data_IF_712229602807
#
_entry.id   IF_712229602807
#
_cell.length_a   1.000
_cell.length_b   1.000
_cell.length_c   1.000
_cell.angle_alpha   90.00
_cell.angle_beta   90.00
_cell.angle_gamma   90.00
#
_symmetry.space_group_name_H-M   'P 1'
#
loop_
_entity.id
_entity.type
_entity.pdbx_description
1 polymer ?
#
# COMPACT_ATOMS: atom_id res chain seq x y z
N UNK A 1 -6.63 0.84 -49.06
CA UNK A 1 -6.14 1.33 -48.65
C UNK A 1 -6.28 2.54 -48.15
N UNK A 2 -7.30 3.42 -48.06
CA UNK A 2 -7.83 4.36 -47.57
C UNK A 2 -8.49 3.96 -46.27
N UNK A 3 -9.06 2.68 -45.87
CA UNK A 3 -9.65 2.15 -44.76
C UNK A 3 -8.65 1.88 -43.68
N UNK A 4 -7.06 1.13 -44.20
CA UNK A 4 -6.28 0.46 -43.42
C UNK A 4 -5.60 2.24 -43.15
N UNK A 5 -5.47 3.52 -43.52
CA UNK A 5 -5.24 4.53 -43.57
C UNK A 5 -6.03 4.84 -41.99
N UNK A 6 -7.09 5.08 -42.31
CA UNK A 6 -8.31 5.42 -41.40
C UNK A 6 -7.73 3.97 -39.86
N UNK A 7 -7.86 3.15 -40.02
CA UNK A 7 -7.56 2.44 -39.04
C UNK A 7 -6.32 2.57 -38.26
N UNK A 8 -5.31 2.91 -38.92
CA UNK A 8 -4.15 3.29 -38.17
C UNK A 8 -4.07 4.58 -37.34
N UNK A 9 -4.93 5.19 -38.20
CA UNK A 9 -4.63 6.57 -37.53
C UNK A 9 -5.70 6.74 -36.36
N UNK A 10 -6.80 5.80 -36.46
CA UNK A 10 -7.74 5.81 -35.25
C UNK A 10 -7.11 5.30 -34.63
N UNK A 11 -6.64 4.27 -34.30
CA UNK A 11 -4.98 3.37 -33.43
C UNK A 11 -3.96 4.26 -32.56
N UNK A 12 -3.61 5.11 -33.82
CA UNK A 12 -2.72 6.48 -33.19
C UNK A 12 -3.14 7.03 -31.97
N UNK A 13 -4.67 8.18 -32.23
CA UNK A 13 -5.35 8.92 -31.80
C UNK A 13 -6.21 8.09 -30.40
N UNK A 14 -6.42 6.57 -30.30
CA UNK A 14 -6.96 6.06 -29.29
C UNK A 14 -5.61 5.92 -28.32
N UNK A 15 -4.18 5.23 -29.00
CA UNK A 15 -3.47 5.11 -27.73
C UNK A 15 -2.75 6.66 -27.35
N UNK A 16 -2.66 7.83 -28.08
CA UNK A 16 -2.86 8.83 -27.80
C UNK A 16 -3.51 9.34 -26.44
N UNK A 17 -4.61 9.33 -27.12
CA UNK A 17 -5.83 9.60 -25.71
C UNK A 17 -6.03 8.94 -24.77
N UNK A 18 -6.61 7.63 -24.76
CA UNK A 18 -6.67 6.89 -24.11
C UNK A 18 -5.48 6.27 -22.95
N UNK A 19 -4.10 6.79 -23.18
CA UNK A 19 -3.22 6.25 -22.07
C UNK A 19 -2.67 8.09 -21.82
N UNK A 20 -3.15 8.38 -21.45
CA UNK A 20 -2.47 9.75 -20.46
C UNK A 20 -1.24 9.25 -19.76
N UNK A 21 0.05 9.01 -20.28
CA UNK A 21 1.10 9.15 -19.69
C UNK A 21 1.24 9.98 -18.93
N UNK A 22 1.29 9.86 -17.83
CA UNK A 22 1.31 11.09 -16.83
C UNK A 22 2.80 11.47 -16.86
N UNK A 23 2.91 12.65 -17.35
CA UNK A 23 4.26 13.71 -17.07
C UNK A 23 3.81 14.22 -15.93
N UNK A 24 4.35 13.27 -15.09
CA UNK A 24 4.56 13.99 -13.24
C UNK A 24 5.79 13.38 -12.74
N UNK A 25 7.08 14.53 -13.40
CA UNK A 25 8.16 14.50 -12.69
C UNK A 25 8.14 16.33 -12.01
N UNK A 26 6.87 16.31 -11.39
CA UNK A 26 7.41 17.71 -10.35
C UNK A 26 7.50 16.27 -8.81
N UNK A 27 8.84 15.63 -8.18
CA UNK A 27 9.16 16.01 -7.59
C UNK A 27 9.06 17.04 -6.50
N UNK A 28 7.86 16.44 -5.71
CA UNK A 28 7.78 17.52 -4.95
C UNK A 28 8.41 17.42 -4.08
N UNK A 29 9.02 18.72 -3.28
CA UNK A 29 9.78 18.42 -2.03
C UNK A 29 9.51 18.05 -0.79
N UNK A 30 9.10 17.27 0.10
CA UNK A 30 8.89 17.15 1.09
C UNK A 30 8.95 17.88 2.14
N UNK A 31 10.09 19.07 2.02
CA UNK A 31 9.87 20.56 2.26
C UNK A 31 8.59 20.88 3.03
N UNK A 32 9.03 21.10 4.09
CA UNK A 32 7.24 21.47 4.52
C UNK A 32 7.37 23.02 4.05
N UNK A 33 5.83 23.82 4.45
CA UNK A 33 5.83 25.22 3.53
C UNK A 33 7.04 25.99 4.33
N UNK A 34 7.67 26.56 3.26
CA UNK A 34 8.95 27.53 4.13
C UNK A 34 8.44 28.97 4.40
N UNK A 35 7.18 29.26 4.57
CA UNK A 35 6.35 30.94 5.12
C UNK A 35 5.66 29.67 6.69
N UNK A 36 5.90 28.90 6.90
CA UNK A 36 5.66 28.39 8.07
C UNK A 36 6.90 28.05 9.69
N UNK A 37 6.46 28.90 10.53
CA UNK A 37 7.51 29.15 11.23
C UNK A 37 8.37 28.28 11.51
N UNK A 38 9.55 28.57 12.34
CA UNK A 38 10.86 27.46 12.14
C UNK A 38 10.62 26.27 12.86
N UNK A 39 11.03 25.45 11.97
CA UNK A 39 10.87 23.83 11.99
C UNK A 39 11.13 23.42 13.04
N UNK A 40 12.40 23.64 13.76
CA UNK A 40 13.31 23.22 14.30
C UNK A 40 11.99 22.80 15.95
N UNK A 41 11.15 24.25 16.10
CA UNK A 41 10.28 23.38 17.46
C UNK A 41 8.92 23.68 17.08
N UNK A 42 8.28 23.63 15.91
CA UNK A 42 6.83 23.67 15.91
C UNK A 42 6.68 21.95 15.20
N UNK A 43 7.29 21.12 14.61
CA UNK A 43 7.37 19.93 14.35
C UNK A 43 7.53 18.63 14.97
N UNK A 44 7.69 18.72 16.72
CA UNK A 44 7.96 17.79 17.48
C UNK A 44 6.90 16.63 17.02
N UNK A 45 7.34 15.75 16.56
CA UNK A 45 6.20 14.58 16.28
C UNK A 45 5.82 13.98 17.73
N UNK A 46 4.43 14.17 17.85
CA UNK A 46 2.94 13.63 18.49
C UNK A 46 3.25 12.27 18.82
N UNK A 47 3.71 11.79 17.77
CA UNK A 47 3.67 10.30 17.26
C UNK A 47 4.97 9.61 17.56
N UNK A 48 5.10 8.61 18.54
CA UNK A 48 6.75 8.07 18.01
C UNK A 48 6.63 6.97 17.21
N UNK A 49 5.70 5.97 17.26
CA UNK A 49 5.46 4.81 16.80
C UNK A 49 3.75 4.75 15.81
N UNK A 50 4.37 3.72 14.91
CA UNK A 50 3.36 3.48 13.77
C UNK A 50 3.24 2.20 13.38
N UNK A 51 1.89 1.91 13.41
CA UNK A 51 1.85 -0.17 13.41
C UNK A 51 0.43 0.86 12.62
N UNK A 52 0.79 -0.30 11.10
CA UNK A 52 0.02 -0.11 9.89
C UNK A 52 -0.21 -1.15 9.76
N UNK A 53 -1.76 -1.76 10.08
CA UNK A 53 -2.06 -2.82 9.69
C UNK A 53 -3.33 -3.03 8.59
N UNK A 54 -2.23 -4.02 7.49
CA UNK A 54 -3.51 -4.10 6.13
C UNK A 54 -4.06 -5.09 6.18
N UNK A 55 -4.92 -5.45 5.72
CA UNK A 55 -5.98 -7.15 6.02
C UNK A 55 -6.42 -7.10 4.88
N UNK A 56 -5.99 -7.84 3.68
CA UNK A 56 -6.62 -7.82 2.51
C UNK A 56 -8.49 -8.49 1.99
N UNK A 57 -8.76 -8.34 1.21
CA UNK A 57 -10.42 -8.45 0.74
C UNK A 57 -11.22 -8.33 1.65
N UNK A 58 -10.95 -7.02 2.64
CA UNK A 58 -11.98 -6.76 3.75
C UNK A 58 -12.76 -6.02 2.86
N UNK A 59 -14.01 -6.47 3.39
CA UNK A 59 -15.22 -5.72 3.02
C UNK A 59 -15.54 -5.23 4.22
N UNK A 60 -16.34 -4.40 4.49
CA UNK A 60 -16.79 -3.25 5.23
C UNK A 60 -17.88 -3.43 5.99
N UNK A 61 -18.91 -4.35 5.53
CA UNK A 61 -20.08 -5.46 5.62
C UNK A 61 -19.33 -6.32 6.88
N UNK A 62 -18.35 -6.77 7.23
CA UNK A 62 -17.85 -7.86 7.98
C UNK A 62 -17.38 -7.06 9.13
N UNK A 63 -17.07 -5.69 9.29
CA UNK A 63 -17.29 -5.18 10.48
C UNK A 63 -17.81 -4.45 11.45
N UNK A 64 -18.80 -5.69 11.64
CA UNK A 64 -19.67 -5.62 12.57
C UNK A 64 -19.43 -6.23 14.16
N UNK A 65 -20.67 -5.89 14.92
CA UNK A 65 -20.20 -6.27 16.18
C UNK A 65 -20.66 -7.80 16.51
N UNK A 66 -21.02 -9.19 15.54
CA UNK A 66 -21.01 -9.93 15.77
C UNK A 66 -19.54 -10.87 15.03
N UNK A 67 -18.99 -10.42 13.75
CA UNK A 67 -18.33 -10.84 13.21
C UNK A 67 -16.64 -10.25 13.29
N UNK A 68 -16.73 -9.04 13.79
CA UNK A 68 -15.46 -8.26 14.31
C UNK A 68 -15.67 -7.72 15.57
N UNK A 69 -16.17 -7.96 16.65
CA UNK A 69 -16.83 -7.38 17.84
C UNK A 69 -15.33 -5.92 18.25
N UNK A 70 -13.93 -6.61 17.90
CA UNK A 70 -12.76 -6.06 18.83
C UNK A 70 -13.16 -4.49 17.74
N UNK A 71 -12.82 -4.79 16.07
CA UNK A 71 -12.78 -3.38 15.34
C UNK A 71 -13.99 -2.82 15.23
N UNK A 72 -15.09 -3.49 15.69
CA UNK A 72 -16.33 -2.51 15.88
C UNK A 72 -16.36 -2.07 17.03
N UNK A 73 -15.75 -2.44 18.09
CA UNK A 73 -15.84 -1.62 19.48
C UNK A 73 -14.98 -0.32 19.31
N UNK A 74 -13.33 -0.61 18.63
CA UNK A 74 -12.42 0.05 18.39
C UNK A 74 -13.34 1.55 17.49
N UNK A 75 -13.60 1.38 16.28
CA UNK A 75 -14.08 2.19 15.85
C UNK A 75 -15.26 3.19 16.38
N UNK A 76 -15.98 2.78 17.44
CA UNK A 76 -16.78 3.44 17.68
C UNK A 76 -16.79 4.57 19.00
N UNK A 77 -15.58 3.92 19.54
CA UNK A 77 -14.76 4.28 21.14
C UNK A 77 -13.48 5.27 20.56
N UNK A 78 -12.03 4.92 20.37
CA UNK A 78 -11.18 5.48 20.19
C UNK A 78 -10.56 5.41 18.89
N UNK A 79 -11.13 5.30 17.72
CA UNK A 79 -10.84 5.32 16.74
C UNK A 79 -12.11 6.30 15.63
N UNK A 80 -11.63 6.15 14.45
CA UNK A 80 -12.27 6.96 13.58
C UNK A 80 -12.15 5.64 11.92
N UNK A 81 -13.77 5.96 11.86
CA UNK A 81 -13.54 4.81 10.42
C UNK A 81 -14.19 5.72 9.12
N UNK A 82 -13.60 5.28 8.55
CA UNK A 82 -14.15 6.08 7.01
C UNK A 82 -14.09 4.77 6.24
N UNK A 83 -15.22 5.07 5.33
CA UNK A 83 -15.54 3.65 3.90
C UNK A 83 -15.10 4.43 2.57
N UNK A 84 -14.03 3.77 2.70
CA UNK A 84 -13.27 3.98 0.80
C UNK A 84 -13.63 2.81 -0.14
N UNK A 85 -14.15 3.55 -1.13
CA UNK A 85 -15.06 3.15 -2.17
C UNK A 85 -13.53 2.90 -3.15
N UNK A 86 -13.46 1.57 -3.48
CA UNK A 86 -12.28 1.31 -4.69
C UNK A 86 -12.79 0.90 -5.89
N UNK A 87 -12.21 1.49 -6.82
CA UNK A 87 -12.90 1.72 -8.51
C UNK A 87 -12.07 0.66 -8.98
N UNK A 88 -12.51 -0.42 -9.68
CA UNK A 88 -11.94 -1.34 -10.73
C UNK A 88 -10.18 -1.46 -10.99
N UNK A 89 -9.08 -1.93 -11.34
CA UNK A 89 -9.10 -3.60 -10.65
C UNK A 89 -8.89 -3.63 -9.15
N UNK A 90 -9.07 -4.50 -9.00
CA UNK A 90 -9.02 -4.93 -7.55
C UNK A 90 -7.88 -5.60 -7.17
N UNK A 91 -6.44 -5.39 -7.56
CA UNK A 91 -5.44 -6.26 -7.76
C UNK A 91 -4.27 -5.85 -5.94
N UNK A 92 -3.51 -6.62 -5.69
CA UNK A 92 -2.76 -6.61 -4.35
C UNK A 92 -1.84 -5.16 -4.87
N UNK A 93 -1.12 -5.57 -5.27
CA UNK A 93 0.30 -4.74 -5.22
C UNK A 93 -0.37 -3.26 -6.03
N UNK A 94 -0.71 -2.69 -7.08
CA UNK A 94 -1.39 -1.86 -7.17
C UNK A 94 -2.29 -1.08 -6.29
N UNK A 95 -2.82 -1.39 -5.44
CA UNK A 95 -3.70 -1.12 -4.03
C UNK A 95 -2.37 -0.84 -3.26
N UNK A 96 -1.79 -1.45 -3.14
CA UNK A 96 -0.72 -0.86 -2.00
C UNK A 96 0.32 0.06 -2.27
N UNK A 97 0.54 -0.02 -3.82
CA UNK A 97 0.78 1.68 -4.54
C UNK A 97 0.25 2.57 -3.97
N UNK A 98 -1.20 2.84 -4.26
CA UNK A 98 -1.90 3.56 -4.04
C UNK A 98 -1.92 3.84 -2.84
N UNK A 99 -2.30 3.20 -1.81
CA UNK A 99 -1.79 3.60 -0.49
C UNK A 99 -0.91 4.13 0.18
N UNK A 100 0.06 4.02 -0.31
CA UNK A 100 1.36 4.12 0.21
C UNK A 100 1.84 5.68 -0.70
N UNK A 101 1.49 6.01 -2.21
CA UNK A 101 1.66 6.96 -2.65
C UNK A 101 0.89 8.04 -2.34
N UNK A 102 -0.55 7.42 -2.04
CA UNK A 102 -1.64 8.62 -1.70
C UNK A 102 -1.93 8.66 -3.54
N UNK A 103 -1.86 8.25 -4.69
CA UNK A 103 -2.58 8.83 -6.13
C UNK A 103 -3.04 7.19 -6.33
N UNK A 104 -4.11 7.77 -7.10
CA UNK A 104 -4.74 6.54 -8.14
C UNK A 104 -4.49 6.11 -9.22
N UNK A 105 -4.38 4.83 -8.96
CA UNK A 105 -3.42 4.02 -9.92
C UNK A 105 -3.88 4.29 -11.03
N UNK A 106 -3.65 4.49 -11.98
CA UNK A 106 -3.88 4.48 -13.78
C UNK A 106 -3.76 2.84 -14.32
N UNK A 107 -4.69 2.68 -15.10
CA UNK A 107 -4.40 1.34 -16.02
C UNK A 107 -2.96 1.15 -16.59
N UNK A 108 -2.58 2.42 -17.17
CA UNK A 108 -1.09 2.12 -17.32
C UNK A 108 0.14 1.90 -16.30
N UNK A 109 -0.10 2.29 -15.40
CA UNK A 109 0.76 2.35 -14.12
C UNK A 109 1.18 0.93 -14.06
N UNK A 110 -0.12 -0.12 -13.75
CA UNK A 110 -0.42 -1.14 -13.83
C UNK A 110 0.04 -1.93 -14.67
N UNK A 111 -0.26 -1.99 -16.29
CA UNK A 111 0.89 -2.55 -16.92
C UNK A 111 2.11 -2.15 -17.47
N UNK A 112 2.71 -0.80 -16.45
CA UNK A 112 3.96 -0.16 -16.31
C UNK A 112 4.68 -1.57 -15.72
N UNK A 113 3.66 -1.65 -14.24
CA UNK A 113 4.22 -2.56 -13.10
C UNK A 113 4.18 -3.70 -13.34
N UNK A 114 4.07 -4.41 -14.34
CA UNK A 114 3.98 -5.80 -14.45
C UNK A 114 5.11 -6.21 -15.43
N UNK A 115 5.86 -5.34 -16.68
CA UNK A 115 6.87 -4.85 -17.24
C UNK A 115 8.42 -4.54 -16.31
N UNK A 116 8.05 -4.14 -14.92
CA UNK A 116 9.12 -3.40 -14.56
C UNK A 116 9.18 -3.77 -12.93
N UNK A 117 10.13 -4.00 -12.35
CA UNK A 117 10.41 -4.38 -11.43
C UNK A 117 11.17 -3.11 -10.71
N UNK A 118 10.38 -2.02 -10.65
CA UNK A 118 10.38 -0.59 -10.35
C UNK A 118 10.18 -0.78 -8.40
N UNK A 119 11.09 -0.15 -7.57
CA UNK A 119 11.04 0.37 -6.39
C UNK A 119 10.47 1.51 -6.51
N UNK A 120 8.98 1.48 -5.59
CA UNK A 120 8.56 2.42 -5.81
C UNK A 120 8.96 4.26 -4.98
N UNK A 121 9.62 4.75 -5.51
CA UNK A 121 10.00 5.97 -5.88
C UNK A 121 8.76 7.26 -4.85
N UNK A 122 8.68 8.11 -3.92
CA UNK A 122 7.65 8.79 -3.68
C UNK A 122 6.94 7.98 -2.82
N UNK A 123 6.88 7.98 -1.41
CA UNK A 123 5.91 7.03 -1.07
C UNK A 123 6.34 7.48 0.86
N UNK A 124 5.04 6.62 1.67
CA UNK A 124 4.99 6.99 2.93
C UNK A 124 6.58 5.98 3.42
N UNK A 125 6.57 5.01 2.86
CA UNK A 125 7.80 4.43 3.35
C UNK A 125 9.22 4.86 2.63
N UNK A 126 9.19 5.22 1.61
CA UNK A 126 10.39 5.53 1.08
C UNK A 126 10.76 7.09 1.94
N UNK A 127 9.79 7.98 2.56
CA UNK A 127 9.96 9.14 3.32
C UNK A 127 10.18 8.93 4.21
N UNK A 128 10.13 7.91 5.20
CA UNK A 128 10.31 7.39 6.11
C UNK A 128 11.59 6.62 6.19
N UNK A 129 12.33 5.90 5.46
CA UNK A 129 13.21 5.30 5.01
C UNK A 129 14.76 6.68 5.45
N UNK A 130 13.74 7.55 3.85
CA UNK A 130 15.24 8.71 4.34
C UNK A 130 14.85 9.92 5.05
N UNK A 131 14.24 9.31 6.42
CA UNK A 131 14.28 10.37 7.61
C UNK A 131 14.96 9.11 8.97
N UNK A 132 15.59 8.20 8.15
CA UNK A 132 16.49 7.02 9.27
C UNK A 132 15.62 6.37 9.94
N UNK A 133 14.08 6.42 9.67
CA UNK A 133 13.41 5.89 10.45
C UNK A 133 13.46 3.88 10.16
N UNK A 134 13.36 3.31 11.58
CA UNK A 134 13.05 1.89 11.09
C UNK A 134 11.78 1.33 11.50
N UNK A 135 11.99 0.65 9.86
CA UNK A 135 10.51 -0.03 9.37
C UNK A 135 11.10 -1.05 9.12
N UNK A 136 9.80 -2.23 10.20
CA UNK A 136 9.67 -3.41 10.41
C UNK A 136 8.08 -3.98 9.17
N UNK A 137 8.35 -5.37 8.26
CA UNK A 137 7.65 -5.69 7.61
C UNK A 137 7.60 -7.29 7.54
N UNK A 138 5.92 -7.45 7.78
CA UNK A 138 5.69 -8.90 7.74
C UNK A 138 4.58 -8.87 7.18
N UNK A 139 4.01 -9.66 6.35
CA UNK A 139 2.69 -10.51 5.68
C UNK A 139 3.46 -10.64 4.37
N UNK A 140 2.95 -10.51 3.28
CA UNK A 140 2.52 -10.36 1.66
C UNK A 140 3.78 -10.51 1.12
N UNK A 141 4.39 -11.51 0.38
CA UNK A 141 5.52 -10.95 -0.66
C UNK A 141 5.95 -10.03 -1.33
N UNK A 142 4.73 -9.52 -1.44
CA UNK A 142 4.73 -7.87 -2.71
C UNK A 142 5.17 -6.66 -2.18
N UNK A 143 5.34 -6.96 -1.17
CA UNK A 143 6.10 -5.89 -0.47
C UNK A 143 7.66 -5.14 -0.18
N UNK A 144 7.82 -6.73 -0.21
CA UNK A 144 9.22 -6.67 -0.65
C UNK A 144 9.47 -6.87 -2.49
N UNK A 145 8.71 -6.90 -2.82
CA UNK A 145 8.91 -6.59 -4.18
C UNK A 145 8.56 -5.01 -5.03
N UNK A 146 7.72 -4.76 -4.18
CA UNK A 146 7.93 -2.84 -4.22
C UNK A 146 8.83 -2.46 -3.70
N UNK A 147 9.20 -2.49 -2.63
CA UNK A 147 10.33 -1.87 -1.66
C UNK A 147 11.08 -2.97 -0.99
N UNK A 148 12.59 -3.17 -2.06
CA UNK A 148 13.09 -4.69 -1.77
C UNK A 148 14.63 -4.38 -0.65
N UNK A 149 14.27 -2.96 -0.56
CA UNK A 149 16.03 -2.29 0.51
C UNK A 149 15.34 -1.22 1.42
N UNK A 150 14.05 -1.29 1.81
CA UNK A 150 13.53 -0.18 3.08
C UNK A 150 13.04 -0.46 4.30
N UNK A 151 13.07 -2.20 4.42
CA UNK A 151 12.84 -2.46 5.26
C UNK A 151 14.03 -3.04 6.62
N UNK A 152 14.30 -2.89 7.75
CA UNK A 152 15.09 -3.10 8.46
C UNK A 152 14.81 -4.07 9.11
N UNK A 153 13.85 -4.79 9.10
CA UNK A 153 13.84 -6.68 9.58
C UNK A 153 12.65 -6.44 8.41
N UNK A 154 12.44 -7.92 8.40
CA UNK A 154 11.51 -8.22 7.83
C UNK A 154 11.18 -9.55 7.43
N UNK A 155 9.98 -10.50 7.41
CA UNK A 155 9.90 -11.61 6.45
C UNK A 155 8.57 -11.83 5.87
N UNK A 156 8.74 -11.72 4.77
CA UNK A 156 7.68 -12.09 3.14
C UNK A 156 7.27 -13.51 3.40
N UNK A 157 5.79 -13.59 3.04
CA UNK A 157 5.44 -15.04 2.84
C UNK A 157 4.65 -15.02 1.82
N UNK A 158 4.73 -15.55 0.65
CA UNK A 158 4.09 -16.01 -0.36
C UNK A 158 3.04 -16.84 -0.28
N UNK A 159 1.91 -15.77 -1.32
CA UNK A 159 0.29 -16.10 -1.28
C UNK A 159 0.28 -16.91 -2.29
N UNK A 160 0.51 -17.04 -3.24
CA UNK A 160 0.46 -17.64 -4.80
C UNK A 160 0.01 -18.69 -4.49
N UNK A 161 0.42 -19.64 -3.36
CA UNK A 161 -0.30 -21.28 -2.76
C UNK A 161 -1.75 -21.01 -2.76
N UNK A 162 -2.63 -21.34 -4.03
CA UNK A 162 -4.43 -21.73 -3.55
C UNK A 162 -4.79 -22.15 -2.53
N UNK A 163 -3.78 -22.82 -1.19
CA UNK A 163 -4.01 -23.44 -0.20
C UNK A 163 -3.77 -22.85 1.06
N UNK A 164 -3.21 -22.38 1.02
CA UNK A 164 -2.09 -21.18 2.04
C UNK A 164 -3.27 -19.96 2.57
N UNK A 165 -4.44 -20.12 3.72
CA UNK A 165 -4.91 -19.23 4.13
C UNK A 165 -4.43 -18.23 4.79
N UNK A 166 -3.31 -19.67 5.84
CA UNK A 166 -3.36 -19.15 7.26
C UNK A 166 -1.66 -19.04 7.86
N UNK A 167 -1.01 -19.48 6.89
CA UNK A 167 0.47 -19.33 6.69
C UNK A 167 1.13 -17.88 7.32
N UNK A 168 0.33 -17.14 6.40
CA UNK A 168 1.09 -15.46 5.98
C UNK A 168 0.22 -15.10 7.45
N UNK A 169 -0.78 -14.83 7.50
CA UNK A 169 -1.70 -14.71 8.82
C UNK A 169 -1.05 -15.21 10.32
N UNK A 170 -0.67 -16.31 10.38
CA UNK A 170 0.39 -16.99 11.14
C UNK A 170 1.62 -15.89 11.32
N UNK A 171 2.62 -16.30 10.00
CA UNK A 171 3.42 -15.11 10.41
C UNK A 171 4.01 -13.81 10.89
N UNK A 172 2.42 -13.34 10.37
CA UNK A 172 2.29 -11.64 11.32
C UNK A 172 2.28 -11.81 12.74
N UNK A 173 1.14 -13.04 12.58
CA UNK A 173 0.91 -12.78 14.22
C UNK A 173 2.13 -13.41 15.10
N UNK A 174 3.29 -13.98 14.64
CA UNK A 174 4.39 -14.45 15.87
C UNK A 174 5.45 -13.53 15.25
N UNK A 175 5.40 -12.70 14.64
CA UNK A 175 6.16 -11.70 14.75
C UNK A 175 5.87 -10.07 15.40
N UNK A 176 4.66 -10.51 15.51
CA UNK A 176 3.39 -8.93 15.73
C UNK A 176 4.00 -9.16 17.30
N UNK A 177 3.97 -10.12 17.92
CA UNK A 177 4.46 -10.66 19.46
C UNK A 177 5.76 -10.39 20.00
N UNK A 178 6.70 -10.82 18.89
CA UNK A 178 8.02 -10.45 19.42
C UNK A 178 8.67 -8.87 18.85
N UNK A 179 7.62 -8.20 17.96
CA UNK A 179 8.38 -6.22 18.02
C UNK A 179 7.92 -5.57 18.95
N UNK A 180 7.08 -6.51 19.53
CA UNK A 180 5.59 -5.88 20.73
C UNK A 180 6.54 -5.71 22.17
N UNK A 181 7.64 -6.92 21.97
CA UNK A 181 8.96 -6.86 22.79
C UNK A 181 9.78 -5.95 23.06
N UNK A 182 10.21 -5.87 21.26
CA UNK A 182 12.26 -5.64 20.94
C UNK A 182 11.83 -3.71 21.18
N UNK A 183 10.75 -3.38 20.70
CA UNK A 183 10.19 -1.90 20.47
C UNK A 183 11.24 -0.76 19.90
N UNK A 184 12.42 -1.46 19.64
CA UNK A 184 13.47 -0.59 18.95
C UNK A 184 13.06 -0.06 17.50
N UNK A 185 11.44 -0.42 16.82
CA UNK A 185 11.11 0.22 15.27
C UNK A 185 10.34 1.76 15.74
N UNK A 186 10.81 2.23 14.49
CA UNK A 186 9.69 3.74 14.36
C UNK A 186 7.79 3.05 13.64
N UNK A 187 8.18 2.33 12.37
CA UNK A 187 7.10 2.19 11.44
C UNK A 187 7.06 0.56 11.28
N UNK A 188 5.73 -0.36 12.18
CA UNK A 188 5.85 -1.44 11.88
C UNK A 188 4.37 -1.33 10.48
N UNK A 189 4.43 -2.38 9.62
CA UNK A 189 3.77 -2.55 8.44
C UNK A 189 3.45 -3.73 8.77
N UNK A 190 1.53 -4.84 9.03
CA UNK A 190 1.71 -6.18 9.02
C UNK A 190 0.69 -6.26 8.03
N UNK A 191 0.90 -6.84 7.05
CA UNK A 191 -0.17 -7.53 6.00
C UNK A 191 -0.89 -8.69 6.32
N UNK A 192 -1.98 -8.78 6.39
CA UNK A 192 -2.43 -10.16 6.61
C UNK A 192 -3.50 -10.30 5.30
N UNK A 193 -4.01 -11.53 4.63
CA UNK A 193 -4.55 -11.75 3.54
C UNK A 193 -6.09 -11.94 4.19
N UNK A 194 -6.16 -12.18 5.26
CA UNK A 194 -7.91 -13.00 5.52
C UNK A 194 -8.32 -13.59 4.56
N UNK A 195 -9.70 -13.28 4.15
CA UNK A 195 -10.06 -14.21 3.37
C UNK A 195 -10.21 -13.91 1.70
N UNK A 196 -8.81 -14.02 1.34
CA UNK A 196 -9.46 -13.92 0.00
C UNK A 196 -9.80 -14.25 -0.95
N UNK A 197 -10.33 -13.73 -1.90
CA UNK A 197 -11.47 -14.17 -2.93
C UNK A 197 -11.22 -15.22 -4.13
N UNK A 198 -10.39 -16.18 -3.75
CA UNK A 198 -10.09 -17.29 -4.56
C UNK A 198 -11.13 -18.40 -4.20
N UNK A 199 -12.21 -18.19 -3.13
CA UNK A 199 -13.13 -19.17 -2.77
C UNK A 199 -14.09 -19.00 -3.13
N UNK A 200 -14.70 -18.84 -4.20
CA UNK A 200 -16.42 -19.09 -4.74
C UNK A 200 -16.26 -18.89 -6.69
N UNK A 201 -15.64 -20.13 -7.12
CA UNK A 201 -16.34 -20.61 -7.70
C UNK A 201 -17.64 -21.54 -7.66
#
# INVERSE_FOLDING_TARGET
MILYGIFLLSILLFFNGFFPISKTPQSFKNDPPKDMLPVNDTYAPVVSKLVLVVIDALRLDFVNSQLMPLTSRLSRGNGCSNNVSVQTPTVTMPRIKALIAGNVPQFIDIVLNLASTEQLKDSLIHSAYNSNKKIVFYGDDTWLKLFPSYFWRYEGTNSFYVRDFEEVDHNVTRNVLKEIEVKDWDIMILHYLGISFMEFE
#
